data_IF_028878546415
#
_entry.id   IF_028878546415
#
_cell.length_a   1.000
_cell.length_b   1.000
_cell.length_c   1.000
_cell.angle_alpha   90.00
_cell.angle_beta   90.00
_cell.angle_gamma   90.00
#
_symmetry.space_group_name_H-M   'P 1'
#
loop_
_entity.id
_entity.type
_entity.pdbx_description
1 polymer ?
#
# COMPACT_ATOMS: atom_id res chain seq x y z
N UNK A 1 47.32 -10.43 40.13
CA UNK A 1 47.09 -11.79 39.70
C UNK A 1 45.78 -12.28 40.15
N UNK A 2 44.32 -12.12 39.35
CA UNK A 2 44.01 -12.47 37.89
C UNK A 2 42.76 -11.06 37.63
N UNK A 3 43.34 -10.99 36.25
CA UNK A 3 41.93 -10.44 35.98
C UNK A 3 40.99 -11.16 34.63
N UNK A 4 40.23 -10.76 34.87
CA UNK A 4 39.26 -11.38 34.15
C UNK A 4 37.71 -10.37 34.43
N UNK A 5 37.57 -9.31 33.76
CA UNK A 5 37.01 -9.16 31.83
C UNK A 5 35.69 -9.85 32.15
N UNK A 6 34.82 -8.85 32.46
CA UNK A 6 33.33 -8.79 32.24
C UNK A 6 33.18 -7.98 30.66
N UNK A 7 33.07 -8.72 30.07
CA UNK A 7 32.75 -8.37 28.48
C UNK A 7 31.02 -8.08 28.07
N UNK A 8 31.27 -6.54 29.08
CA UNK A 8 29.03 -6.40 28.47
C UNK A 8 29.60 -6.34 27.24
N UNK A 9 29.23 -6.97 26.22
CA UNK A 9 28.77 -6.96 24.66
C UNK A 9 27.44 -7.33 25.03
N UNK A 10 26.18 -6.56 25.76
CA UNK A 10 25.09 -6.72 25.35
C UNK A 10 24.62 -6.08 24.19
N UNK A 11 24.33 -7.04 22.98
CA UNK A 11 22.77 -6.48 22.17
C UNK A 11 23.08 -5.63 21.54
N UNK A 12 23.88 -5.75 20.37
CA UNK A 12 23.50 -5.39 18.94
C UNK A 12 22.51 -5.96 18.45
N UNK A 13 21.13 -5.31 19.15
CA UNK A 13 19.86 -5.93 18.86
C UNK A 13 19.84 -5.88 17.14
N UNK A 14 19.63 -7.07 16.35
CA UNK A 14 19.11 -6.98 14.77
C UNK A 14 18.09 -6.20 15.00
N UNK A 15 17.98 -5.07 15.02
CA UNK A 15 16.88 -4.43 14.42
C UNK A 15 16.13 -4.44 13.42
N UNK A 16 15.23 -5.55 13.53
CA UNK A 16 14.45 -6.03 12.61
C UNK A 16 14.14 -4.92 11.27
N UNK A 17 14.24 -5.11 9.49
CA UNK A 17 14.60 -3.82 9.47
C UNK A 17 13.05 -3.11 9.32
N UNK A 18 12.60 -2.14 9.75
CA UNK A 18 11.07 -1.61 9.67
C UNK A 18 10.35 -1.48 8.47
N UNK A 19 11.42 -1.46 6.65
CA UNK A 19 9.96 -2.47 6.47
C UNK A 19 11.10 -3.16 5.32
N UNK A 20 10.38 -4.37 4.97
CA UNK A 20 10.61 -5.06 4.18
C UNK A 20 11.11 -4.38 2.53
N UNK A 21 11.97 -5.25 2.10
CA UNK A 21 12.27 -4.64 0.74
C UNK A 21 11.52 -4.27 -0.12
N UNK A 22 11.07 -5.27 -0.19
CA UNK A 22 9.33 -4.98 -1.50
C UNK A 22 8.65 -3.85 -0.55
N UNK A 23 8.78 -3.42 0.61
CA UNK A 23 8.11 -2.50 1.00
C UNK A 23 8.61 -0.85 0.63
N UNK A 24 10.00 -0.83 0.28
CA UNK A 24 10.82 0.13 0.23
C UNK A 24 10.26 0.30 -1.33
N UNK A 25 10.76 -0.75 -2.00
CA UNK A 25 10.94 -0.22 -3.25
C UNK A 25 9.14 -0.05 -4.18
N UNK A 26 7.68 -0.43 -3.25
CA UNK A 26 7.02 -0.64 -3.29
C UNK A 26 6.43 1.26 -3.61
N UNK A 27 6.46 1.50 -2.42
CA UNK A 27 6.93 3.05 -1.19
C UNK A 27 7.76 3.93 -2.17
N UNK A 28 8.90 3.83 -2.91
CA UNK A 28 9.87 4.65 -4.14
C UNK A 28 8.68 4.44 -5.17
N UNK A 29 8.27 3.66 -5.62
CA UNK A 29 7.14 3.56 -7.00
C UNK A 29 6.25 4.44 -6.98
N UNK A 30 5.53 4.41 -5.43
CA UNK A 30 4.49 5.43 -4.86
C UNK A 30 4.81 6.94 -5.14
N UNK A 31 6.13 7.34 -4.49
CA UNK A 31 6.75 8.24 -4.50
C UNK A 31 6.98 9.13 -6.23
N UNK A 32 7.74 7.81 -6.79
CA UNK A 32 7.67 8.33 -8.26
C UNK A 32 6.89 8.55 -8.99
N UNK A 33 5.64 7.98 -8.73
CA UNK A 33 4.32 8.18 -9.76
C UNK A 33 3.57 9.27 -9.34
N UNK A 34 3.59 9.69 -8.07
CA UNK A 34 3.23 10.88 -7.15
C UNK A 34 4.24 12.63 -8.15
N UNK A 35 5.32 12.05 -8.11
CA UNK A 35 5.75 13.09 -9.17
C UNK A 35 6.08 12.74 -10.26
N UNK A 36 5.87 11.96 -11.01
CA UNK A 36 5.30 12.04 -12.38
C UNK A 36 3.95 12.55 -12.68
N UNK A 37 2.54 11.92 -11.86
CA UNK A 37 1.60 12.84 -12.12
C UNK A 37 1.56 14.66 -11.74
N UNK A 38 2.47 15.14 -10.75
CA UNK A 38 2.35 16.51 -10.56
C UNK A 38 3.06 16.73 -11.80
N UNK A 39 4.42 15.96 -12.44
CA UNK A 39 4.94 16.72 -13.92
C UNK A 39 4.31 16.67 -14.86
N UNK A 40 3.30 15.69 -15.04
CA UNK A 40 2.28 15.60 -16.40
C UNK A 40 1.44 16.82 -16.14
N UNK A 41 0.83 16.59 -14.97
CA UNK A 41 -0.34 18.36 -14.74
C UNK A 41 0.43 19.63 -14.71
N UNK A 42 1.10 19.59 -14.31
CA UNK A 42 2.40 20.82 -14.93
C UNK A 42 2.31 21.33 -16.30
N UNK A 43 2.83 20.34 -17.00
CA UNK A 43 3.12 20.27 -17.75
C UNK A 43 1.87 21.01 -19.11
N UNK A 44 0.41 19.90 -18.79
CA UNK A 44 -0.93 19.90 -19.66
C UNK A 44 -1.15 21.68 -18.79
N UNK A 45 -0.69 22.17 -18.31
CA UNK A 45 -1.51 23.70 -17.99
C UNK A 45 -1.05 24.61 -18.80
N UNK A 46 0.42 24.54 -19.67
CA UNK A 46 0.90 25.27 -20.76
C UNK A 46 0.31 26.01 -22.15
N UNK A 47 -1.12 25.39 -22.55
CA UNK A 47 -1.35 25.91 -23.90
C UNK A 47 -2.98 26.80 -24.15
N UNK A 48 -2.94 28.18 -23.86
CA UNK A 48 -3.70 28.94 -24.32
C UNK A 48 -5.14 28.94 -23.39
N UNK A 49 -5.91 30.05 -24.32
CA UNK A 49 -7.09 30.04 -23.89
C UNK A 49 -8.57 29.76 -24.23
N UNK A 50 -8.53 28.47 -23.01
CA UNK A 50 -10.04 28.08 -23.01
C UNK A 50 -10.24 27.57 -21.11
N UNK A 51 -9.65 28.36 -20.44
CA UNK A 51 -8.98 27.90 -19.36
C UNK A 51 -10.05 26.88 -18.33
N UNK A 52 -11.15 26.93 -18.28
CA UNK A 52 -12.32 25.64 -17.56
C UNK A 52 -11.90 24.85 -18.09
N UNK A 53 -12.59 24.20 -19.55
CA UNK A 53 -12.50 22.82 -19.96
C UNK A 53 -10.79 22.29 -20.01
N UNK A 54 -9.95 22.79 -20.01
CA UNK A 54 -8.33 22.66 -19.71
C UNK A 54 -8.22 22.29 -18.81
N UNK A 55 -8.95 23.06 -17.54
CA UNK A 55 -8.63 22.80 -16.35
C UNK A 55 -9.60 21.40 -16.39
N UNK A 56 -10.47 21.31 -16.02
CA UNK A 56 -11.34 19.49 -15.90
C UNK A 56 -10.46 19.01 -17.04
N UNK A 57 -10.14 18.70 -18.41
CA UNK A 57 -9.36 17.71 -19.11
C UNK A 57 -8.27 17.56 -18.04
N UNK A 58 -7.14 18.55 -17.75
CA UNK A 58 -6.10 18.18 -16.96
C UNK A 58 -6.85 17.23 -15.51
N UNK A 59 -7.77 17.64 -14.84
CA UNK A 59 -7.94 17.04 -13.49
C UNK A 59 -8.35 15.70 -13.82
N UNK A 60 -9.05 15.49 -14.88
CA UNK A 60 -9.25 14.44 -15.06
C UNK A 60 -8.51 13.47 -15.66
N UNK A 61 -7.47 13.88 -16.35
CA UNK A 61 -6.46 13.25 -17.08
C UNK A 61 -5.40 12.78 -15.73
N UNK A 62 -5.29 13.57 -14.93
CA UNK A 62 -4.44 13.19 -13.50
C UNK A 62 -5.08 12.48 -13.08
N UNK A 63 -6.79 12.20 -12.39
CA UNK A 63 -7.34 11.47 -12.43
C UNK A 63 -7.04 10.06 -12.61
N UNK A 64 -7.44 9.86 -13.83
CA UNK A 64 -7.68 8.54 -14.43
C UNK A 64 -5.88 8.18 -14.58
N UNK A 65 -4.96 8.67 -14.66
CA UNK A 65 -3.75 8.65 -15.03
C UNK A 65 -3.30 8.16 -13.07
N UNK A 66 -3.57 8.73 -12.27
CA UNK A 66 -3.43 7.83 -10.62
C UNK A 66 -3.95 6.91 -10.75
N UNK A 67 -5.63 6.51 -10.83
CA UNK A 67 -6.12 5.60 -11.01
C UNK A 67 -5.47 4.30 -11.59
N UNK A 68 -4.62 4.37 -12.63
CA UNK A 68 -3.76 3.65 -13.76
C UNK A 68 -2.72 2.93 -12.59
N UNK A 69 -2.03 4.43 -12.16
CA UNK A 69 -0.82 4.02 -11.04
C UNK A 69 -1.37 2.82 -10.16
N UNK A 70 -2.03 3.11 -9.25
CA UNK A 70 -3.06 2.21 -8.47
C UNK A 70 -3.44 0.99 -9.02
N UNK A 71 -3.87 0.49 -9.98
CA UNK A 71 -3.96 -0.42 -10.41
C UNK A 71 -3.00 -1.21 -10.88
N UNK A 72 -2.01 -0.80 -11.53
CA UNK A 72 -0.67 -1.44 -11.73
C UNK A 72 0.17 -2.02 -10.41
N UNK A 73 0.33 -1.24 -9.46
CA UNK A 73 0.68 -1.18 -8.22
C UNK A 73 0.07 -2.34 -7.58
N UNK A 74 -1.05 -2.51 -7.56
CA UNK A 74 -1.90 -3.98 -6.97
C UNK A 74 -1.61 -4.86 -7.88
N UNK A 75 -1.35 -4.86 -8.92
CA UNK A 75 -0.96 -5.99 -9.65
C UNK A 75 0.59 -6.47 -9.12
N UNK A 76 1.57 -5.71 -9.58
CA UNK A 76 3.03 -5.31 -9.01
C UNK A 76 2.95 -6.32 -7.34
N UNK A 77 2.42 -5.68 -6.19
CA UNK A 77 1.77 -6.32 -5.23
C UNK A 77 1.43 -7.97 -4.86
N UNK A 78 0.38 -7.84 -5.63
CA UNK A 78 -0.21 -9.21 -5.82
C UNK A 78 0.62 -10.35 -6.67
N UNK A 79 1.72 -9.74 -7.35
CA UNK A 79 2.40 -10.91 -8.19
C UNK A 79 3.99 -11.00 -6.79
N UNK A 80 4.21 -9.82 -6.28
CA UNK A 80 5.38 -9.83 -5.20
C UNK A 80 4.89 -10.99 -4.33
N UNK A 81 3.39 -10.62 -3.19
CA UNK A 81 3.29 -11.58 -2.37
C UNK A 81 2.96 -12.70 -3.15
N UNK A 82 2.57 -13.22 -4.22
CA UNK A 82 2.52 -14.93 -5.07
C UNK A 82 3.71 -15.12 -4.34
N UNK A 83 4.90 -14.50 -5.68
CA UNK A 83 5.87 -14.89 -5.32
C UNK A 83 6.77 -15.05 -4.48
N UNK A 84 6.84 -14.51 -2.84
CA UNK A 84 7.01 -14.91 -2.05
C UNK A 84 6.75 -16.31 -1.31
N UNK A 85 5.56 -16.40 -1.76
CA UNK A 85 4.89 -17.65 -0.94
C UNK A 85 5.39 -18.84 -1.90
N UNK A 86 5.44 -18.63 -2.99
CA UNK A 86 5.91 -19.88 -3.97
C UNK A 86 7.49 -19.58 -3.78
N UNK A 87 8.11 -18.86 -3.52
CA UNK A 87 9.97 -18.66 -2.69
C UNK A 87 10.15 -19.60 -1.47
N UNK A 88 8.64 -19.17 -0.55
CA UNK A 88 8.60 -20.04 1.21
C UNK A 88 8.58 -21.33 0.51
N UNK A 89 7.84 -21.99 -0.28
CA UNK A 89 7.13 -23.35 -0.46
C UNK A 89 8.50 -24.40 -0.93
N UNK A 90 9.39 -23.19 -1.93
CA UNK A 90 10.41 -24.13 -2.45
C UNK A 90 11.80 -23.86 -1.78
N UNK A 91 11.59 -23.17 -0.41
CA UNK A 91 12.86 -23.10 0.53
C UNK A 91 12.86 -23.98 1.73
N UNK A 92 11.44 -24.23 1.98
CA UNK A 92 11.02 -25.37 2.76
C UNK A 92 11.52 -26.77 2.04
N UNK A 93 10.90 -26.51 1.03
CA UNK A 93 11.28 -28.18 -0.19
C UNK A 93 12.72 -28.48 -0.34
N UNK A 94 13.51 -27.50 0.04
CA UNK A 94 15.20 -27.33 -0.35
C UNK A 94 15.93 -27.19 0.79
N UNK A 95 15.82 -27.42 1.90
CA UNK A 95 16.25 -27.62 3.42
C UNK A 95 16.80 -29.09 3.69
N UNK A 96 18.13 -28.81 3.59
CA UNK A 96 18.89 -30.18 3.62
C UNK A 96 18.22 -31.54 4.64
N UNK A 97 17.76 -30.64 6.39
CA UNK A 97 16.97 -31.25 7.20
C UNK A 97 15.37 -30.89 7.75
N UNK A 98 14.88 -32.01 8.30
CA UNK A 98 13.67 -31.73 8.80
C UNK A 98 13.63 -30.45 9.94
N UNK A 99 14.73 -30.14 10.79
CA UNK A 99 14.53 -28.94 11.72
C UNK A 99 14.51 -27.78 10.83
N UNK A 100 15.67 -27.61 9.80
CA UNK A 100 15.70 -26.16 9.17
C UNK A 100 14.14 -25.94 8.41
N UNK A 101 13.57 -26.95 7.81
CA UNK A 101 12.27 -27.04 7.20
C UNK A 101 10.96 -26.02 8.11
N UNK A 102 11.14 -26.73 9.40
CA UNK A 102 10.40 -26.28 10.82
C UNK A 102 10.85 -24.88 11.08
N UNK A 103 11.99 -24.94 11.10
CA UNK A 103 12.11 -23.17 11.26
C UNK A 103 12.25 -22.14 10.39
N UNK A 104 12.70 -22.26 9.43
CA UNK A 104 11.93 -21.79 7.70
C UNK A 104 10.40 -21.31 7.80
N UNK A 105 9.49 -22.36 8.34
CA UNK A 105 8.18 -21.83 8.36
C UNK A 105 7.76 -21.79 9.25
N UNK A 106 8.09 -21.64 10.41
CA UNK A 106 8.37 -20.87 11.85
C UNK A 106 8.53 -19.61 11.52
N UNK A 107 9.84 -18.98 11.53
CA UNK A 107 10.17 -17.71 11.03
C UNK A 107 9.44 -17.13 9.89
N UNK A 108 8.70 -17.48 8.91
CA UNK A 108 7.84 -16.71 7.99
C UNK A 108 6.11 -16.49 8.44
N UNK A 109 5.62 -17.38 10.08
CA UNK A 109 4.68 -17.12 10.33
C UNK A 109 4.89 -15.52 11.50
N UNK A 110 3.67 -15.28 11.52
CA UNK A 110 3.22 -13.75 12.09
C UNK A 110 4.07 -13.94 13.83
N UNK A 111 4.69 -13.39 13.99
CA UNK A 111 5.46 -13.19 15.12
C UNK A 111 4.12 -13.49 16.95
N UNK A 112 2.87 -13.31 16.41
CA UNK A 112 2.31 -13.42 17.39
C UNK A 112 1.60 -15.58 17.35
N UNK A 113 1.90 -15.87 16.46
CA UNK A 113 1.62 -17.00 15.65
C UNK A 113 2.47 -18.15 16.00
N UNK A 114 3.81 -17.45 16.03
CA UNK A 114 5.00 -18.33 16.41
C UNK A 114 4.94 -19.62 17.77
N UNK A 115 4.74 -18.61 18.54
CA UNK A 115 4.47 -19.44 20.13
C UNK A 115 3.00 -20.67 20.31
N UNK A 116 1.96 -20.06 19.74
CA UNK A 116 1.19 -20.74 19.77
C UNK A 116 0.69 -22.21 18.46
N UNK A 117 1.71 -22.36 17.57
CA UNK A 117 2.45 -23.49 16.76
C UNK A 117 3.10 -24.41 16.81
N UNK A 118 3.22 -25.70 17.34
CA UNK A 118 4.08 -26.59 18.06
C UNK A 118 5.03 -27.19 16.70
N UNK A 119 6.41 -27.65 16.65
CA UNK A 119 7.16 -28.46 15.88
C UNK A 119 6.37 -29.73 15.20
N UNK A 120 5.78 -30.20 15.65
CA UNK A 120 5.13 -31.38 15.43
C UNK A 120 3.92 -30.82 14.11
N UNK A 121 2.99 -29.73 14.49
CA UNK A 121 2.10 -29.13 13.26
C UNK A 121 3.25 -28.89 12.17
N UNK A 122 3.84 -27.79 12.37
CA UNK A 122 4.56 -27.40 11.56
C UNK A 122 5.70 -28.43 10.74
N UNK A 123 5.81 -29.80 11.24
CA UNK A 123 6.62 -30.91 10.30
C UNK A 123 5.52 -31.49 9.86
N UNK A 124 4.19 -31.37 9.92
CA UNK A 124 2.93 -32.01 9.27
C UNK A 124 2.51 -31.22 8.08
N UNK A 125 2.83 -29.83 8.12
CA UNK A 125 2.90 -28.68 7.44
C UNK A 125 3.87 -29.23 6.07
N UNK A 126 5.38 -29.43 6.52
CA UNK A 126 6.30 -29.77 5.86
C UNK A 126 6.23 -30.63 5.34
N UNK A 127 5.58 -32.01 5.40
CA UNK A 127 5.62 -33.03 4.94
C UNK A 127 4.51 -33.34 3.74
N UNK A 128 3.35 -32.23 4.15
CA UNK A 128 2.12 -31.99 2.87
C UNK A 128 2.73 -31.47 1.95
N UNK A 129 3.73 -30.04 2.06
CA UNK A 129 4.34 -29.46 1.08
C UNK A 129 5.00 -30.09 0.35
N UNK A 130 5.82 -31.11 0.98
CA UNK A 130 7.20 -31.80 0.10
C UNK A 130 6.32 -32.94 -0.56
N UNK A 131 5.26 -33.53 -0.35
CA UNK A 131 4.36 -34.55 -0.84
C UNK A 131 3.89 -33.74 -2.41
N UNK A 132 3.38 -32.51 -2.19
CA UNK A 132 2.43 -31.71 -3.38
C UNK A 132 3.76 -31.70 -4.86
N UNK A 133 2.91 -32.85 -5.53
CA UNK A 133 3.85 -32.68 -6.78
C UNK A 133 4.04 -31.37 -7.49
N UNK A 134 2.20 -30.88 -7.37
CA UNK A 134 1.89 -29.01 -8.67
C UNK A 134 2.40 -28.16 -7.45
N UNK A 135 3.55 -28.15 -7.20
CA UNK A 135 3.99 -26.73 -6.38
C UNK A 135 4.36 -25.83 -7.71
N UNK A 136 3.92 -24.52 -7.90
CA UNK A 136 3.80 -23.88 -8.50
C UNK A 136 5.52 -22.96 -9.10
N UNK A 137 5.96 -23.28 -10.13
CA UNK A 137 7.64 -23.21 -10.18
C UNK A 137 7.49 -21.18 -10.21
N UNK A 138 6.54 -20.47 -10.80
CA UNK A 138 6.99 -18.91 -10.35
C UNK A 138 5.32 -18.48 -10.30
N UNK A 139 5.00 -17.30 -9.70
CA UNK A 139 3.80 -16.63 -9.66
C UNK A 139 3.80 -15.81 -10.87
N UNK A 140 2.71 -16.14 -11.50
CA UNK A 140 1.89 -15.69 -12.64
C UNK A 140 0.65 -14.85 -12.23
N UNK A 141 0.38 -14.40 -13.35
CA UNK A 141 -0.58 -13.48 -13.31
C UNK A 141 -1.88 -14.42 -13.29
N UNK A 142 -2.87 -14.05 -12.82
CA UNK A 142 -4.28 -14.63 -13.14
C UNK A 142 -5.46 -13.97 -13.76
N UNK A 143 -6.68 -13.94 -14.06
CA UNK A 143 -7.26 -13.54 -14.53
C UNK A 143 -8.09 -12.74 -13.67
N UNK A 144 -8.33 -13.18 -12.50
CA UNK A 144 -9.24 -12.46 -11.36
C UNK A 144 -7.96 -11.05 -11.04
N UNK A 145 -6.42 -11.32 -10.75
CA UNK A 145 -5.58 -10.15 -10.33
C UNK A 145 -5.98 -9.01 -11.52
N UNK A 146 -6.26 -9.42 -12.38
CA UNK A 146 -6.67 -7.88 -13.63
C UNK A 146 -8.01 -7.65 -13.32
N UNK A 147 -9.22 -8.38 -12.94
CA UNK A 147 -10.41 -7.63 -12.69
C UNK A 147 -10.44 -7.11 -11.70
N UNK A 148 -9.73 -7.66 -10.40
CA UNK A 148 -9.57 -6.50 -9.26
C UNK A 148 -8.47 -5.52 -9.49
N UNK A 149 -7.55 -5.40 -10.31
CA UNK A 149 -7.06 -3.70 -10.89
C UNK A 149 -7.79 -3.37 -11.57
N UNK A 150 -8.66 -3.87 -12.34
CA UNK A 150 -9.77 -2.87 -13.13
C UNK A 150 -10.89 -2.54 -12.13
N UNK A 151 -11.43 -3.25 -10.90
CA UNK A 151 -12.26 -2.78 -9.70
C UNK A 151 -11.44 -1.47 -9.11
N UNK A 152 -10.55 -1.82 -8.84
CA UNK A 152 -9.42 -0.59 -7.84
C UNK A 152 -9.09 0.38 -8.68
N UNK A 153 -8.90 0.45 -10.39
CA UNK A 153 -8.98 1.43 -11.20
C UNK A 153 -10.28 2.15 -10.92
N UNK A 154 -11.44 1.63 -11.12
CA UNK A 154 -12.98 2.09 -11.12
C UNK A 154 -12.65 2.97 -9.78
N UNK A 155 -12.73 2.16 -9.02
CA UNK A 155 -13.17 2.59 -7.60
C UNK A 155 -12.28 3.95 -7.44
N UNK A 156 -10.86 4.15 -7.55
CA UNK A 156 -9.89 5.26 -7.54
C UNK A 156 -10.69 6.69 -8.22
N UNK A 157 -10.84 5.76 -9.49
CA UNK A 157 -10.91 7.11 -10.43
C UNK A 157 -12.87 7.71 -9.53
N UNK A 158 -13.51 6.59 -9.48
CA UNK A 158 -14.86 7.41 -8.59
C UNK A 158 -14.93 7.90 -7.37
N UNK A 159 -13.94 7.23 -6.69
CA UNK A 159 -13.74 8.16 -5.15
C UNK A 159 -13.35 9.72 -5.71
N UNK A 160 -12.47 10.03 -6.07
CA UNK A 160 -11.85 11.28 -6.78
C UNK A 160 -12.00 11.84 -8.00
N UNK A 161 -13.17 11.52 -8.70
CA UNK A 161 -14.03 12.13 -9.47
C UNK A 161 -14.99 13.25 -8.64
N UNK A 162 -15.78 13.24 -7.72
CA UNK A 162 -16.39 14.09 -7.04
C UNK A 162 -15.45 15.03 -6.16
N UNK A 163 -14.68 15.13 -5.98
CA UNK A 163 -13.95 15.85 -5.48
C UNK A 163 -13.38 17.57 -6.91
N UNK A 164 -13.22 16.62 -7.87
CA UNK A 164 -12.65 17.52 -8.98
C UNK A 164 -13.94 17.82 -9.62
N UNK A 165 -15.25 17.63 -9.24
CA UNK A 165 -16.69 17.91 -10.08
C UNK A 165 -16.72 19.84 -9.83
N UNK A 166 -16.15 20.59 -8.48
CA UNK A 166 -16.41 21.27 -8.35
C UNK A 166 -15.23 22.65 -9.38
N UNK A 167 -14.49 22.04 -9.83
CA UNK A 167 -14.28 22.99 -11.15
C UNK A 167 -14.45 22.95 -12.06
N UNK A 168 -15.88 22.15 -12.57
CA UNK A 168 -16.53 22.31 -13.72
C UNK A 168 -17.58 23.28 -13.14
N UNK A 169 -18.34 23.01 -11.77
CA UNK A 169 -20.08 23.91 -11.26
C UNK A 169 -19.32 25.61 -11.28
N UNK A 170 -17.72 25.13 -10.66
CA UNK A 170 -17.75 26.73 -10.28
C UNK A 170 -17.19 27.52 -11.31
N UNK A 171 -17.29 28.28 -11.63
CA UNK A 171 -15.77 29.57 -12.93
C UNK A 171 -14.94 30.59 -11.65
N UNK A 172 -15.64 30.40 -10.30
CA UNK A 172 -14.67 30.92 -9.67
C UNK A 172 -13.62 29.80 -8.75
N UNK A 173 -12.66 30.03 -9.26
CA UNK A 173 -11.73 28.99 -8.45
C UNK A 173 -10.97 28.69 -6.93
N UNK A 174 -11.58 30.05 -6.86
CA UNK A 174 -10.91 30.08 -4.77
C UNK A 174 -12.22 29.47 -4.82
N UNK A 175 -13.33 29.69 -5.04
CA UNK A 175 -14.78 29.08 -4.64
C UNK A 175 -15.04 27.70 -4.91
N UNK A 176 -14.32 27.60 -6.08
CA UNK A 176 -14.02 25.60 -6.41
C UNK A 176 -13.00 24.94 -5.65
N UNK A 177 -12.06 25.43 -4.99
CA UNK A 177 -10.88 25.14 -4.19
C UNK A 177 -11.39 24.94 -2.99
N UNK A 178 -12.44 25.52 -2.67
CA UNK A 178 -12.78 25.52 -0.74
C UNK A 178 -14.07 24.49 -0.71
N UNK A 179 -14.45 24.25 -1.72
CA UNK A 179 -15.75 23.33 -2.37
C UNK A 179 -14.72 21.70 -2.34
N UNK A 180 -14.37 21.41 -3.05
CA UNK A 180 -13.07 20.58 -3.18
C UNK A 180 -12.47 20.05 -2.08
N UNK A 181 -11.87 21.42 -1.22
CA UNK A 181 -11.08 20.58 0.07
C UNK A 181 -12.27 20.28 1.21
N UNK A 182 -13.04 21.17 1.53
CA UNK A 182 -14.77 19.95 2.43
C UNK A 182 -15.17 19.23 2.03
N UNK A 183 -15.18 19.25 0.41
CA UNK A 183 -15.63 17.76 0.09
C UNK A 183 -14.62 16.47 0.42
N UNK A 184 -13.33 16.43 -0.27
CA UNK A 184 -12.42 15.78 0.14
C UNK A 184 -12.26 15.36 2.15
N UNK A 185 -12.53 16.41 2.62
CA UNK A 185 -12.48 16.31 4.08
C UNK A 185 -13.83 15.51 4.54
N UNK A 186 -14.75 15.36 3.67
CA UNK A 186 -16.44 14.78 4.11
C UNK A 186 -15.97 13.33 3.72
N UNK A 187 -15.27 12.97 2.60
CA UNK A 187 -15.16 11.58 1.99
C UNK A 187 -14.07 11.13 2.90
N UNK A 188 -13.19 11.80 3.16
CA UNK A 188 -12.22 11.43 4.35
C UNK A 188 -12.68 10.59 5.53
N UNK A 189 -13.51 11.85 5.76
CA UNK A 189 -14.13 11.30 7.43
C UNK A 189 -15.02 10.14 7.00
N UNK A 190 -16.35 10.00 6.21
CA UNK A 190 -17.02 8.78 5.87
C UNK A 190 -16.13 7.39 5.33
N UNK A 191 -14.94 7.76 4.91
CA UNK A 191 -14.09 6.26 4.61
C UNK A 191 -13.53 5.96 5.60
N UNK A 192 -13.21 6.42 6.82
CA UNK A 192 -12.50 6.23 8.26
C UNK A 192 -13.47 5.83 8.67
N UNK A 193 -14.53 6.42 9.01
CA UNK A 193 -15.83 5.78 9.75
C UNK A 193 -16.18 4.12 9.08
N UNK A 194 -15.93 4.19 8.13
CA UNK A 194 -16.36 2.57 7.55
C UNK A 194 -15.12 1.81 7.67
N UNK A 195 -13.71 2.06 7.89
CA UNK A 195 -12.64 1.67 8.08
C UNK A 195 -12.65 1.21 9.59
N UNK A 196 -13.05 2.33 10.46
CA UNK A 196 -12.84 2.20 11.93
C UNK A 196 -13.72 0.90 12.27
N UNK A 197 -15.03 0.85 11.09
CA UNK A 197 -16.25 -0.14 11.90
C UNK A 197 -15.60 -1.84 11.35
N UNK A 198 -15.03 -2.00 10.47
CA UNK A 198 -14.48 -2.96 10.00
C UNK A 198 -13.19 -3.46 10.57
N UNK A 199 -12.49 -2.37 11.56
CA UNK A 199 -11.15 -2.83 12.26
C UNK A 199 -11.48 -2.89 13.60
N UNK A 200 -13.07 -3.34 13.74
CA UNK A 200 -13.25 -3.54 15.34
C UNK A 200 -13.26 -2.03 16.53
N UNK A 201 -13.14 -0.98 15.75
CA UNK A 201 -12.58 0.52 16.37
C UNK A 201 -14.07 1.26 16.47
N UNK A 202 -13.94 2.52 16.96
CA UNK A 202 -15.38 3.01 17.58
C UNK A 202 -15.18 3.52 16.18
N UNK A 203 -15.91 3.67 15.10
CA UNK A 203 -15.56 4.24 13.61
C UNK A 203 -15.87 5.51 13.78
N UNK A 204 -16.48 6.40 14.71
CA UNK A 204 -16.63 8.22 14.65
C UNK A 204 -15.22 8.37 14.76
N UNK A 205 -14.47 7.58 15.90
CA UNK A 205 -13.23 8.29 16.44
C UNK A 205 -11.80 8.13 15.00
N UNK A 206 -11.86 7.26 14.77
CA UNK A 206 -10.98 6.25 13.05
C UNK A 206 -11.91 7.65 12.30
N UNK A 207 -12.85 8.01 11.40
CA UNK A 207 -13.44 8.86 11.06
C UNK A 207 -12.86 10.15 11.13
N UNK A 208 -13.11 10.76 12.44
CA UNK A 208 -12.63 12.03 13.28
C UNK A 208 -10.60 11.81 12.87
N UNK A 209 -10.10 10.74 13.28
CA UNK A 209 -8.79 10.91 13.31
C UNK A 209 -8.55 11.03 11.67
N UNK A 210 -9.17 10.42 10.70
CA UNK A 210 -8.88 10.42 8.68
C UNK A 210 -9.41 11.81 8.68
N UNK A 211 -10.51 12.43 8.92
CA UNK A 211 -10.64 13.91 8.85
C UNK A 211 -9.15 14.52 9.41
N UNK A 212 -8.61 14.95 10.62
CA UNK A 212 -7.66 15.84 10.81
C UNK A 212 -6.59 15.52 10.28
N UNK A 213 -6.18 14.05 10.33
CA UNK A 213 -4.59 13.66 9.20
C UNK A 213 -4.82 14.67 7.83
N UNK A 214 -6.33 14.39 7.24
CA UNK A 214 -6.58 15.10 5.97
C UNK A 214 -6.19 16.79 6.01
N UNK A 215 -7.08 17.25 7.28
CA UNK A 215 -6.85 19.05 7.39
C UNK A 215 -5.30 18.68 7.78
N UNK A 216 -4.05 18.69 8.01
CA UNK A 216 -2.87 18.78 8.58
C UNK A 216 -2.37 18.13 7.24
N UNK A 217 -2.73 17.34 6.23
CA UNK A 217 -1.70 17.52 5.14
C UNK A 217 -2.59 18.51 4.37
N UNK A 218 -2.96 19.19 4.36
CA UNK A 218 -3.79 19.97 3.37
C UNK A 218 -3.07 21.26 4.13
N UNK A 219 -3.40 22.10 4.81
CA UNK A 219 -2.11 22.77 6.07
C UNK A 219 -0.83 22.60 5.05
N UNK A 220 -0.16 21.76 5.42
CA UNK A 220 1.25 21.07 4.85
C UNK A 220 1.29 21.64 3.89
N UNK A 221 0.65 21.58 2.57
CA UNK A 221 0.81 21.33 1.19
C UNK A 221 0.44 23.07 0.80
N UNK A 222 -0.18 23.30 1.54
CA UNK A 222 -0.77 25.26 1.71
C UNK A 222 0.55 25.96 2.10
N UNK A 223 1.13 25.47 3.03
CA UNK A 223 2.52 26.07 3.76
C UNK A 223 3.82 25.90 2.60
N UNK A 224 3.47 24.54 1.93
CA UNK A 224 4.89 23.88 0.89
C UNK A 224 4.48 24.98 -0.14
N UNK A 225 3.56 26.16 -0.53
CA UNK A 225 3.37 26.72 -1.68
C UNK A 225 2.17 26.22 -2.93
N UNK A 226 1.42 25.06 -2.09
CA UNK A 226 0.41 24.65 -3.13
C UNK A 226 -1.09 25.60 -2.85
#
# INVERSE_FOLDING_TARGET
MDATGHTEQENVGDREPVLDVVDRVCESCFGLFMALTFVGTVSAVGAGADAGHKMFYTALGCNLAWGLADAVMFLVRTLVARGRRVTLAHSVRGQPNAAAGVRTLRDAMAAWLRPLIGDTELESIRRRLGARPDLPQRAVFVRDDFTAAAAIFVLVVAATFPVALPFVLFANVPTALIVSRVLTIAMLFGSGMALGHYAGFRGWQAGLAMAAVGVLLTVAIIALGG
#
